data_IF_950820562445
#
_entry.id   IF_950820562445
#
_cell.length_a   1.000
_cell.length_b   1.000
_cell.length_c   1.000
_cell.angle_alpha   90.00
_cell.angle_beta   90.00
_cell.angle_gamma   90.00
#
_symmetry.space_group_name_H-M   'P 1'
#
loop_
_entity.id
_entity.type
_entity.pdbx_description
1 polymer ?
#
# COMPACT_ATOMS: atom_id res chain seq x y z
N UNK A 1 -5.80 2.82 7.36
CA UNK A 1 -4.55 2.72 6.23
C UNK A 1 -6.12 1.94 5.09
N UNK A 2 -6.38 0.91 5.41
CA UNK A 2 -7.75 0.47 4.10
C UNK A 2 -8.81 0.82 4.70
N UNK A 3 -9.76 1.27 3.51
CA UNK A 3 -11.01 1.58 3.50
C UNK A 3 -11.82 0.30 3.52
N UNK A 4 -11.30 -1.07 2.87
CA UNK A 4 -12.29 -2.24 3.29
C UNK A 4 -11.10 -3.09 2.37
N UNK A 5 -12.18 -4.58 2.40
CA UNK A 5 -11.16 -5.57 1.74
C UNK A 5 -11.46 -6.36 0.44
N UNK A 6 -11.22 -6.68 -0.53
CA UNK A 6 -11.80 -7.67 -1.93
C UNK A 6 -11.29 -9.11 -1.87
N UNK A 7 -11.96 -10.02 -1.56
CA UNK A 7 -11.64 -11.11 -1.75
C UNK A 7 -10.04 -11.58 -3.04
N UNK A 8 -8.86 -12.44 -3.07
CA UNK A 8 -8.00 -12.51 -3.91
C UNK A 8 -8.00 -13.83 -4.23
N UNK A 9 -7.33 -14.22 -5.26
CA UNK A 9 -7.07 -15.21 -5.72
C UNK A 9 -4.88 -15.50 -6.17
N UNK A 10 -4.07 -15.18 -4.82
CA UNK A 10 -3.06 -14.59 -4.34
C UNK A 10 -3.33 -13.36 -4.99
N UNK A 11 -1.95 -13.04 -6.07
CA UNK A 11 -1.68 -11.03 -6.44
C UNK A 11 -2.77 -10.57 -7.12
N UNK A 12 -3.82 -11.40 -7.23
CA UNK A 12 -4.81 -10.77 -8.34
C UNK A 12 -6.76 -10.74 -7.81
N UNK A 13 -6.75 -9.90 -8.01
CA UNK A 13 -8.89 -9.64 -7.09
C UNK A 13 -9.67 -10.45 -8.64
N UNK A 14 -10.04 -10.50 -7.59
CA UNK A 14 -11.16 -12.03 -8.36
C UNK A 14 -12.21 -10.56 -8.66
N UNK A 15 -12.49 -9.44 -7.79
CA UNK A 15 -13.61 -8.85 -8.12
C UNK A 15 -13.33 -7.48 -8.51
N UNK A 16 -13.43 -6.99 -9.53
CA UNK A 16 -12.84 -5.46 -9.79
C UNK A 16 -13.72 -4.40 -8.77
N UNK A 17 -13.09 -3.50 -8.61
CA UNK A 17 -13.41 -2.91 -7.52
C UNK A 17 -14.04 -1.48 -7.93
N UNK A 18 -13.87 -1.49 -9.70
CA UNK A 18 -14.46 -0.71 -10.38
C UNK A 18 -15.96 -0.25 -10.70
N UNK A 19 -16.59 -1.81 -10.11
CA UNK A 19 -17.95 -1.88 -10.56
C UNK A 19 -18.90 -2.16 -9.59
N UNK A 20 -18.07 -2.05 -8.07
CA UNK A 20 -19.30 -2.17 -7.28
C UNK A 20 -18.69 -1.73 -5.84
N UNK A 21 -18.58 -0.50 -5.27
CA UNK A 21 -18.44 0.00 -3.88
C UNK A 21 -18.91 -0.58 -2.96
N UNK A 22 -19.43 -1.25 -2.88
CA UNK A 22 -20.45 -1.92 -1.67
C UNK A 22 -20.37 -3.63 -1.68
N UNK A 23 -18.97 -3.71 -2.19
CA UNK A 23 -18.21 -5.23 -2.29
C UNK A 23 -17.39 -5.16 -1.54
N UNK A 24 -17.13 -4.13 -0.54
CA UNK A 24 -15.62 -4.10 0.10
C UNK A 24 -16.08 -4.95 1.80
N UNK A 25 -15.56 -5.99 1.87
CA UNK A 25 -15.44 -6.86 3.10
C UNK A 25 -14.75 -5.70 4.24
N UNK A 26 -15.34 -5.95 5.59
CA UNK A 26 -14.76 -6.07 6.50
C UNK A 26 -13.20 -6.61 7.46
N UNK A 27 -12.69 -6.21 8.45
CA UNK A 27 -11.34 -7.21 8.27
C UNK A 27 -12.12 -8.76 8.75
N UNK A 28 -13.52 -8.68 9.39
CA UNK A 28 -13.91 -9.89 9.97
C UNK A 28 -14.11 -10.97 8.76
N UNK A 29 -14.93 -10.41 8.10
CA UNK A 29 -15.04 -10.79 6.78
C UNK A 29 -14.12 -11.82 5.79
N UNK A 30 -13.25 -10.52 5.76
CA UNK A 30 -12.26 -10.95 4.96
C UNK A 30 -10.94 -11.87 5.75
N UNK A 31 -10.67 -12.28 6.75
CA UNK A 31 -9.96 -13.52 7.23
C UNK A 31 -10.64 -14.12 7.40
N UNK A 32 -11.62 -14.83 7.09
CA UNK A 32 -12.47 -15.84 7.06
C UNK A 32 -12.14 -16.06 5.25
N UNK A 33 -11.59 -15.58 4.46
CA UNK A 33 -11.05 -16.05 3.12
C UNK A 33 -9.91 -16.65 3.19
N UNK A 34 -9.32 -18.02 2.06
CA UNK A 34 -8.52 -18.17 1.84
C UNK A 34 -7.32 -17.11 1.45
N UNK A 35 -7.55 -15.64 0.87
CA UNK A 35 -6.78 -15.16 0.50
C UNK A 35 -7.85 -13.86 0.11
N UNK A 36 -7.13 -12.46 0.95
CA UNK A 36 -7.86 -11.09 0.64
C UNK A 36 -6.33 -9.72 0.41
N UNK A 37 -7.08 -9.26 -0.03
CA UNK A 37 -6.16 -7.93 -0.11
C UNK A 37 -6.94 -6.67 0.77
N UNK A 38 -6.50 -5.57 0.92
CA UNK A 38 -6.46 -4.39 1.31
C UNK A 38 -6.54 -3.38 0.05
N UNK A 39 -7.86 -3.05 0.30
CA UNK A 39 -8.02 -1.34 -0.64
C UNK A 39 -7.50 -0.08 0.08
N UNK A 40 -6.63 0.60 -0.29
CA UNK A 40 -6.29 1.57 0.65
C UNK A 40 -7.30 2.97 0.35
N UNK A 41 -7.38 3.66 1.76
CA UNK A 41 -8.14 4.41 1.94
C UNK A 41 -7.35 5.70 1.12
N UNK A 42 -8.90 6.50 0.73
CA UNK A 42 -8.34 7.97 -0.18
C UNK A 42 -7.31 8.91 0.26
N UNK A 43 -7.29 9.09 1.84
CA UNK A 43 -6.33 9.73 2.50
C UNK A 43 -4.58 8.92 2.42
N UNK A 44 -4.60 7.77 1.82
CA UNK A 44 -3.37 6.73 2.04
C UNK A 44 -2.81 6.58 0.68
N UNK A 45 -1.43 7.22 1.12
CA UNK A 45 -0.73 7.14 -0.21
C UNK A 45 0.46 5.24 0.54
N UNK A 46 0.59 4.45 -0.35
CA UNK A 46 1.95 3.26 -0.08
C UNK A 46 2.86 3.72 -0.85
N UNK A 47 4.07 3.75 -0.16
CA UNK A 47 5.88 3.87 -0.63
C UNK A 47 5.98 2.13 -0.82
N UNK A 48 6.14 1.82 -1.74
CA UNK A 48 6.68 0.42 -1.84
C UNK A 48 8.01 0.51 -2.37
N UNK A 49 8.85 -0.18 -1.42
CA UNK A 49 10.30 -0.19 -1.58
C UNK A 49 11.06 -1.42 -1.74
N UNK A 50 11.31 -2.34 -3.07
CA UNK A 50 11.83 -3.07 -3.39
C UNK A 50 12.81 -4.11 -2.92
N UNK A 51 13.57 -3.07 -2.60
CA UNK A 51 15.19 -3.50 -1.98
C UNK A 51 15.25 -3.48 -0.87
N UNK A 52 16.03 -3.79 0.05
CA UNK A 52 15.75 -4.40 1.23
C UNK A 52 16.67 -3.40 2.71
N UNK A 53 17.94 -3.15 1.40
CA UNK A 53 18.76 -2.13 1.56
C UNK A 53 18.16 -0.66 1.80
N UNK A 54 17.36 -0.26 0.93
CA UNK A 54 17.44 0.96 0.36
C UNK A 54 16.37 1.16 1.35
N UNK A 55 15.35 -0.10 1.71
CA UNK A 55 13.88 0.05 2.44
C UNK A 55 14.67 0.53 4.18
N UNK A 56 15.84 -0.26 4.51
CA UNK A 56 15.93 -0.21 5.78
C UNK A 56 16.79 1.45 5.75
N UNK A 57 17.64 1.72 4.90
CA UNK A 57 17.62 3.41 4.87
C UNK A 57 16.61 4.41 4.88
N UNK A 58 15.41 3.94 4.23
CA UNK A 58 14.16 4.97 4.48
C UNK A 58 13.93 4.80 6.23
N UNK A 59 13.61 3.84 6.86
CA UNK A 59 12.82 3.00 7.87
C UNK A 59 13.92 4.07 9.07
N UNK A 60 15.35 4.22 8.81
CA UNK A 60 15.78 4.29 9.67
C UNK A 60 15.95 6.23 9.68
N UNK A 61 15.61 6.80 8.35
CA UNK A 61 15.36 8.12 8.19
C UNK A 61 14.04 8.09 8.68
N UNK A 62 12.80 7.62 8.83
CA UNK A 62 11.70 8.17 9.19
C UNK A 62 11.71 7.67 10.68
N UNK A 63 12.47 6.77 11.67
CA UNK A 63 12.34 6.97 13.23
C UNK A 63 13.47 7.77 13.42
N UNK A 64 14.37 8.17 12.79
CA UNK A 64 15.21 9.68 13.34
C UNK A 64 14.43 10.75 13.32
N UNK A 65 13.35 10.84 12.29
CA UNK A 65 12.56 12.30 11.82
C UNK A 65 11.95 12.31 12.82
N UNK A 66 11.26 11.10 13.67
CA UNK A 66 10.46 10.64 14.33
C UNK A 66 8.59 10.79 13.09
N UNK A 67 8.58 10.13 12.06
CA UNK A 67 7.46 10.35 10.83
C UNK A 67 6.66 9.48 11.22
N UNK A 68 5.66 9.81 11.55
CA UNK A 68 4.19 8.80 11.81
C UNK A 68 4.00 7.81 10.48
N UNK A 69 4.07 7.46 10.55
CA UNK A 69 3.79 5.81 9.38
C UNK A 69 3.43 4.76 9.81
N UNK A 70 2.53 3.54 9.39
CA UNK A 70 2.49 2.28 8.99
C UNK A 70 3.43 1.65 8.01
N UNK A 71 3.95 0.14 8.52
CA UNK A 71 5.46 -0.49 7.87
C UNK A 71 4.68 -1.91 7.68
N UNK A 72 4.80 -2.43 6.72
CA UNK A 72 4.71 -3.83 6.43
C UNK A 72 6.25 -4.32 5.36
N UNK A 73 6.68 -4.90 6.69
CA UNK A 73 7.90 -6.02 5.66
C UNK A 73 7.33 -7.02 4.90
N UNK A 74 8.09 -7.03 3.67
CA UNK A 74 8.21 -7.93 2.81
C UNK A 74 9.29 -8.85 2.39
N UNK A 75 9.21 -9.83 1.62
CA UNK A 75 10.25 -10.52 1.39
C UNK A 75 11.13 -10.22 0.86
N UNK A 76 11.15 -9.15 0.25
CA UNK A 76 12.23 -8.39 -0.78
C UNK A 76 12.52 -6.55 -0.29
N UNK A 77 11.60 -6.17 0.68
CA UNK A 77 11.75 -5.14 1.31
C UNK A 77 10.60 -4.34 1.96
N UNK A 78 9.97 -3.42 1.98
CA UNK A 78 8.98 -2.75 3.06
C UNK A 78 7.69 -2.15 1.90
N UNK A 79 6.74 -1.85 2.40
CA UNK A 79 5.71 -0.74 2.34
C UNK A 79 5.39 -0.19 3.64
N UNK A 80 5.71 1.28 3.03
CA UNK A 80 5.57 2.58 3.92
C UNK A 80 3.95 3.12 3.62
N UNK A 81 3.31 3.41 4.83
CA UNK A 81 2.06 4.23 4.20
C UNK A 81 1.92 5.33 5.17
N UNK A 82 1.88 6.32 4.50
CA UNK A 82 1.51 8.07 4.95
C UNK A 82 0.30 7.96 4.82
N UNK A 83 -0.24 9.18 5.68
CA UNK A 83 -1.59 9.97 5.31
C UNK A 83 -1.52 11.59 5.01
N UNK A 84 -1.97 11.45 3.76
CA UNK A 84 -1.68 12.94 3.32
C UNK A 84 -1.04 12.76 1.92
N UNK A 85 -1.30 13.20 1.13
CA UNK A 85 -0.24 13.57 -0.40
C UNK A 85 -0.89 14.34 -1.42
N UNK A 86 -0.34 14.75 -2.38
CA UNK A 86 -0.44 16.36 -3.15
C UNK A 86 -0.30 14.96 -4.95
N UNK A 87 -0.15 13.50 -4.88
CA UNK A 87 -0.32 13.20 -6.32
C UNK A 87 -1.64 12.50 -6.93
N UNK A 88 -1.69 12.80 -8.07
CA UNK A 88 -3.35 12.22 -8.69
C UNK A 88 -2.72 11.04 -9.41
N UNK A 89 -1.97 10.57 -9.48
CA UNK A 89 -1.69 9.35 -10.14
C UNK A 89 -0.01 8.31 -9.48
N UNK A 90 -0.47 7.07 -9.28
CA UNK A 90 0.07 6.07 -9.55
C UNK A 90 1.93 6.64 -9.64
N UNK A 91 2.88 6.09 -9.60
CA UNK A 91 4.18 5.68 -10.29
C UNK A 91 4.59 4.36 -9.93
N UNK A 92 5.43 4.02 -11.05
CA UNK A 92 6.07 2.66 -11.08
C UNK A 92 7.84 3.02 -11.37
N UNK A 93 8.61 2.68 -10.65
CA UNK A 93 9.92 2.39 -10.45
C UNK A 93 10.43 4.03 -10.61
N UNK A 94 10.04 4.91 -10.05
CA UNK A 94 10.41 6.09 -9.58
C UNK A 94 11.21 6.78 -8.44
N UNK A 95 12.33 7.29 -8.80
CA UNK A 95 13.67 7.74 -7.56
C UNK A 95 12.61 8.93 -6.93
N UNK A 96 12.58 8.83 -5.66
CA UNK A 96 12.07 9.76 -4.60
C UNK A 96 12.76 11.30 -4.42
N UNK A 97 12.49 11.77 -3.98
CA UNK A 97 13.50 13.02 -3.50
C UNK A 97 15.11 12.84 -3.09
N UNK A 98 14.56 12.04 -2.55
CA UNK A 98 15.76 11.60 -1.53
C UNK A 98 16.96 10.19 -2.47
N UNK A 99 16.54 9.85 -3.44
CA UNK A 99 17.21 9.07 -4.48
C UNK A 99 16.66 7.59 -4.55
N UNK A 100 15.86 7.48 -3.76
CA UNK A 100 15.52 5.77 -3.19
C UNK A 100 14.44 5.65 -4.44
N UNK A 101 14.87 4.17 -4.82
CA UNK A 101 13.39 4.01 -5.76
C UNK A 101 12.50 3.26 -5.15
N UNK A 102 11.12 3.94 -6.01
CA UNK A 102 9.98 3.41 -4.82
C UNK A 102 8.99 3.16 -6.39
N UNK A 103 8.08 2.32 -5.95
CA UNK A 103 6.59 1.93 -6.38
C UNK A 103 5.84 3.06 -5.50
N UNK A 104 4.83 4.07 -6.18
CA UNK A 104 3.60 4.84 -5.25
C UNK A 104 2.12 4.29 -5.78
N UNK A 105 1.51 4.14 -4.67
CA UNK A 105 0.30 3.31 -4.73
C UNK A 105 -1.25 4.26 -4.04
N UNK A 106 -1.78 4.82 -5.14
CA UNK A 106 -2.48 6.26 -4.24
C UNK A 106 -3.92 5.37 -4.10
N UNK A 107 -4.49 5.90 -2.42
CA UNK A 107 -5.58 5.46 -1.94
C UNK A 107 -6.87 5.93 -3.03
N UNK A 108 -6.61 7.28 -3.52
CA UNK A 108 -7.89 7.83 -4.34
C UNK A 108 -7.82 6.65 -5.84
N UNK A 109 -6.97 6.01 -6.31
CA UNK A 109 -6.86 5.09 -7.46
C UNK A 109 -7.55 3.55 -7.06
N UNK A 110 -8.16 3.63 -5.63
CA UNK A 110 -8.80 2.42 -5.25
C UNK A 110 -7.22 1.25 -5.47
N UNK A 111 -6.07 1.56 -5.22
CA UNK A 111 -4.88 0.95 -5.06
C UNK A 111 -5.09 -0.66 -4.15
N UNK A 112 -5.02 -1.68 -4.55
CA UNK A 112 -5.09 -2.74 -3.61
C UNK A 112 -3.59 -2.93 -3.07
N UNK A 113 -3.16 -3.85 -1.76
CA UNK A 113 -2.04 -3.88 -1.56
C UNK A 113 -2.31 -5.47 -1.18
N UNK A 114 -1.60 -6.35 -2.03
CA UNK A 114 -1.14 -7.64 -1.73
C UNK A 114 -1.14 -8.37 -0.26
#
# INVERSE_FOLDING_TARGET
>A
MYKGYLKSSGKRTITTFKDNKDALLDYKQARALKSFVGVLDEDYIMVDVDDMNEAQLLLNIIEGEQIKCNILETDNGMHFYFKGYNMTNNKTKNFSAIGIMCDYKLGIKNSCDP
#
